data_IF_158259588327
#
_entry.id   IF_158259588327
#
_cell.length_a   1.000
_cell.length_b   1.000
_cell.length_c   1.000
_cell.angle_alpha   90.00
_cell.angle_beta   90.00
_cell.angle_gamma   90.00
#
_symmetry.space_group_name_H-M   'P 1'
#
loop_
_entity.id
_entity.type
_entity.pdbx_description
1 polymer ?
#
# COMPACT_ATOMS: atom_id res chain seq x y z
N UNK A 1 -8.34 -4.10 -3.83
CA UNK A 1 -9.24 -3.10 -3.67
C UNK A 1 -9.63 -2.28 -4.85
N UNK A 2 -9.22 -2.49 -5.71
CA UNK A 2 -9.32 -1.66 -7.18
C UNK A 2 -10.35 -2.48 -8.53
N UNK A 3 -10.73 -3.36 -7.72
CA UNK A 3 -11.61 -3.93 -8.86
C UNK A 3 -13.31 -2.89 -8.67
N UNK A 4 -13.83 -2.87 -10.70
CA UNK A 4 -14.90 -2.13 -10.46
C UNK A 4 -16.08 -3.21 -11.02
N UNK A 5 -17.13 -2.88 -10.49
CA UNK A 5 -18.88 -3.78 -11.41
C UNK A 5 -19.58 -3.19 -11.77
N UNK A 6 -20.23 -3.07 -12.23
CA UNK A 6 -21.74 -3.04 -12.32
C UNK A 6 -22.46 -2.78 -11.49
N UNK A 7 -23.25 -2.27 -11.38
CA UNK A 7 -24.10 -2.55 -9.70
C UNK A 7 -25.77 -2.07 -9.88
N UNK A 8 -26.50 -2.46 -9.82
CA UNK A 8 -28.15 -1.93 -10.03
C UNK A 8 -28.01 -1.39 -8.18
N UNK A 9 -28.65 0.18 -8.45
CA UNK A 9 -28.49 0.98 -6.85
C UNK A 9 -29.85 0.76 -6.70
N UNK A 10 -30.37 -0.02 -5.83
CA UNK A 10 -31.60 -0.08 -4.84
C UNK A 10 -32.10 0.84 -4.15
N UNK A 11 -33.43 0.65 -3.19
CA UNK A 11 -33.78 1.57 -2.63
C UNK A 11 -33.29 1.90 -1.36
N UNK A 12 -32.97 2.96 -1.12
CA UNK A 12 -32.49 3.17 0.24
C UNK A 12 -33.41 2.76 1.25
N UNK A 13 -33.08 1.98 1.75
CA UNK A 13 -33.86 1.48 3.38
C UNK A 13 -33.51 2.13 4.45
N UNK A 14 -34.28 3.06 4.87
CA UNK A 14 -33.75 3.67 6.37
C UNK A 14 -33.87 2.51 7.39
N UNK A 15 -33.14 2.59 8.27
CA UNK A 15 -32.94 1.73 9.51
C UNK A 15 -33.25 2.27 10.71
N UNK A 16 -33.99 1.99 11.54
CA UNK A 16 -34.19 2.79 12.90
C UNK A 16 -33.21 2.40 14.02
N UNK A 17 -32.75 3.28 14.63
CA UNK A 17 -31.69 3.39 15.41
C UNK A 17 -32.31 2.55 16.20
N UNK A 18 -31.22 1.39 16.72
CA UNK A 18 -31.83 0.61 18.04
C UNK A 18 -31.23 1.61 19.40
N UNK A 19 -31.93 1.61 20.01
CA UNK A 19 -31.25 2.70 21.47
C UNK A 19 -30.09 1.85 22.11
N UNK A 20 -29.49 2.39 23.11
CA UNK A 20 -28.59 1.46 23.72
C UNK A 20 -29.07 1.01 25.18
N UNK A 21 -28.94 0.04 25.33
CA UNK A 21 -29.43 -0.52 26.21
C UNK A 21 -28.07 -0.88 27.05
N UNK A 22 -27.63 -1.19 28.47
CA UNK A 22 -26.40 -1.66 29.10
C UNK A 22 -26.57 -3.15 29.19
N UNK A 23 -25.57 -3.69 28.66
CA UNK A 23 -25.48 -5.21 28.62
C UNK A 23 -24.10 -5.33 29.08
N UNK A 24 -23.45 -5.38 30.36
CA UNK A 24 -22.67 -5.67 30.55
C UNK A 24 -21.75 -7.05 30.18
N UNK A 25 -22.79 -7.73 30.63
CA UNK A 25 -22.62 -9.98 30.01
C UNK A 25 -22.15 -9.63 28.52
N UNK A 26 -22.72 -9.68 27.87
CA UNK A 26 -22.18 -9.14 26.23
C UNK A 26 -21.40 -7.69 26.05
N UNK A 27 -20.88 -7.07 26.48
CA UNK A 27 -19.94 -6.07 26.28
C UNK A 27 -18.38 -6.06 27.09
N UNK A 28 -18.60 -6.59 27.98
CA UNK A 28 -17.19 -6.14 29.11
C UNK A 28 -16.71 -7.60 28.94
N UNK A 29 -15.84 -8.02 28.77
CA UNK A 29 -15.32 -9.19 28.54
C UNK A 29 -13.70 -9.49 29.36
N UNK A 30 -14.08 -9.03 30.81
CA UNK A 30 -13.55 -9.43 32.40
C UNK A 30 -13.46 -10.88 32.25
N UNK A 31 -12.65 -11.64 32.63
CA UNK A 31 -12.22 -12.79 32.62
C UNK A 31 -13.19 -13.65 33.14
N UNK A 32 -14.25 -13.24 34.52
CA UNK A 32 -15.38 -13.71 34.77
C UNK A 32 -16.64 -13.76 33.58
N UNK A 33 -16.57 -12.72 32.68
CA UNK A 33 -17.67 -12.95 31.83
C UNK A 33 -17.34 -13.63 30.29
N UNK A 34 -15.86 -13.51 30.23
CA UNK A 34 -15.36 -13.43 29.01
C UNK A 34 -14.99 -15.31 28.86
N UNK A 35 -15.04 -15.91 29.82
CA UNK A 35 -15.35 -17.42 30.32
C UNK A 35 -16.51 -17.89 29.31
N UNK A 36 -17.87 -17.32 30.07
CA UNK A 36 -19.33 -17.50 29.78
C UNK A 36 -19.50 -17.27 28.27
N UNK A 37 -19.05 -16.28 27.91
CA UNK A 37 -18.43 -15.85 26.24
C UNK A 37 -18.16 -16.53 25.72
N UNK A 38 -17.25 -17.81 26.25
CA UNK A 38 -16.37 -18.47 25.42
C UNK A 38 -17.31 -19.40 25.01
N UNK A 39 -18.31 -19.95 25.92
CA UNK A 39 -18.96 -21.28 25.89
C UNK A 39 -20.24 -20.46 24.52
N UNK A 40 -20.76 -18.99 24.59
CA UNK A 40 -21.61 -18.89 23.43
C UNK A 40 -21.08 -18.86 22.22
N UNK A 41 -19.70 -18.68 22.28
CA UNK A 41 -18.54 -18.69 20.80
C UNK A 41 -18.87 -20.34 20.07
N UNK A 42 -18.95 -20.90 20.98
CA UNK A 42 -18.61 -22.53 20.75
C UNK A 42 -19.82 -23.32 19.91
N UNK A 43 -21.40 -22.55 20.59
CA UNK A 43 -22.66 -22.64 20.66
C UNK A 43 -22.96 -22.04 19.05
N UNK A 44 -22.57 -21.05 18.90
CA UNK A 44 -22.50 -20.53 17.79
C UNK A 44 -21.74 -20.42 16.30
N UNK A 45 -20.55 -21.53 16.81
CA UNK A 45 -19.99 -21.91 15.70
C UNK A 45 -20.89 -23.21 15.15
N UNK A 46 -21.36 -24.30 16.44
CA UNK A 46 -21.86 -24.88 15.96
C UNK A 46 -23.17 -24.69 15.32
N UNK A 47 -23.78 -23.43 15.96
CA UNK A 47 -24.99 -23.23 14.65
C UNK A 47 -24.66 -22.98 13.54
N UNK A 48 -23.54 -22.21 13.28
CA UNK A 48 -23.17 -21.83 11.66
C UNK A 48 -22.70 -23.02 11.05
N UNK A 49 -21.93 -24.20 11.66
CA UNK A 49 -21.61 -25.12 11.09
C UNK A 49 -23.26 -26.17 10.18
N UNK A 50 -23.94 -25.99 11.02
CA UNK A 50 -25.46 -26.33 10.63
C UNK A 50 -26.09 -25.87 9.52
N UNK A 51 -25.81 -23.99 9.70
CA UNK A 51 -25.94 -23.35 8.52
C UNK A 51 -25.39 -23.28 7.26
N UNK A 52 -24.38 -23.63 7.69
CA UNK A 52 -22.79 -23.83 6.11
C UNK A 52 -23.47 -25.00 5.54
N UNK A 53 -24.21 -25.93 5.58
CA UNK A 53 -24.63 -26.94 5.23
C UNK A 53 -26.15 -26.95 4.14
N UNK A 54 -27.12 -25.90 4.70
CA UNK A 54 -28.00 -25.45 4.08
C UNK A 54 -27.96 -23.94 3.55
N UNK A 55 -26.71 -22.72 3.51
CA UNK A 55 -26.65 -21.93 3.46
C UNK A 55 -27.21 -21.83 1.40
N UNK A 56 -27.73 -20.64 1.28
CA UNK A 56 -28.23 -20.33 -0.33
C UNK A 56 -26.76 -19.96 -0.80
N UNK A 57 -25.83 -19.24 -0.29
CA UNK A 57 -24.56 -18.85 -0.81
C UNK A 57 -23.42 -20.46 -0.96
N UNK A 58 -23.87 -21.18 -0.17
CA UNK A 58 -23.31 -22.56 -0.82
C UNK A 58 -24.20 -23.57 -1.63
N UNK A 59 -23.61 -23.68 -3.35
CA UNK A 59 -24.49 -24.16 -4.01
C UNK A 59 -24.00 -24.80 -4.76
N UNK A 60 -24.66 -26.11 -5.34
CA UNK A 60 -24.35 -27.56 -6.47
C UNK A 60 -25.10 -26.44 -7.53
N UNK A 61 -23.92 -26.77 -8.67
CA UNK A 61 -24.60 -27.03 -10.04
C UNK A 61 -24.25 -27.77 -11.12
N UNK A 62 -25.15 -28.93 -11.30
CA UNK A 62 -25.06 -30.01 -11.37
C UNK A 62 -25.28 -30.33 -13.28
N UNK A 63 -24.46 -29.77 -13.80
CA UNK A 63 -23.84 -30.40 -15.35
C UNK A 63 -24.22 -32.20 -15.52
N UNK A 64 -24.89 -32.78 -14.43
CA UNK A 64 -24.36 -34.04 -15.06
C UNK A 64 -23.14 -35.12 -15.25
N UNK A 65 -22.06 -34.19 -14.93
CA UNK A 65 -20.47 -34.54 -15.03
C UNK A 65 -20.19 -35.51 -14.08
N UNK A 66 -19.54 -36.45 -14.33
CA UNK A 66 -18.25 -37.54 -13.46
C UNK A 66 -16.98 -36.92 -12.62
N UNK A 67 -16.75 -35.64 -13.32
CA UNK A 67 -15.93 -34.43 -12.29
C UNK A 67 -16.59 -33.35 -12.16
N UNK A 68 -16.11 -33.09 -10.95
CA UNK A 68 -16.56 -32.18 -9.67
C UNK A 68 -16.00 -31.30 -10.06
N UNK A 69 -15.81 -29.56 -9.44
CA UNK A 69 -14.90 -28.52 -9.12
C UNK A 69 -15.68 -28.11 -7.60
N UNK A 70 -15.20 -27.86 -6.82
CA UNK A 70 -15.29 -27.44 -5.68
C UNK A 70 -14.37 -26.10 -5.07
N UNK A 71 -14.96 -25.17 -5.20
CA UNK A 71 -14.41 -23.73 -5.30
C UNK A 71 -15.07 -22.20 -4.66
N UNK A 72 -14.18 -21.04 -4.30
CA UNK A 72 -14.69 -19.95 -3.60
C UNK A 72 -14.77 -18.80 -4.40
N UNK A 73 -15.24 -17.34 -4.58
CA UNK A 73 -14.79 -16.46 -4.91
C UNK A 73 -14.22 -16.17 -6.84
N UNK A 74 -13.53 -15.44 -6.53
CA UNK A 74 -13.09 -15.19 -8.04
C UNK A 74 -12.97 -16.38 -8.80
N UNK A 75 -12.05 -17.61 -7.69
CA UNK A 75 -11.52 -18.46 -8.24
C UNK A 75 -12.52 -19.34 -8.62
N UNK A 76 -13.98 -19.48 -8.50
CA UNK A 76 -14.93 -20.21 -9.42
C UNK A 76 -15.25 -19.41 -10.35
N UNK A 77 -15.17 -18.70 -10.70
CA UNK A 77 -15.70 -17.29 -11.67
C UNK A 77 -14.44 -18.22 -12.55
N UNK A 78 -13.15 -18.34 -12.40
CA UNK A 78 -11.75 -18.72 -13.57
C UNK A 78 -12.43 -20.02 -13.74
N UNK A 79 -12.62 -21.20 -12.56
CA UNK A 79 -13.09 -22.41 -13.33
C UNK A 79 -14.12 -22.71 -13.92
N UNK A 80 -15.21 -21.67 -13.92
CA UNK A 80 -16.73 -22.10 -14.74
C UNK A 80 -16.29 -21.45 -16.17
N UNK A 81 -15.40 -20.58 -16.27
CA UNK A 81 -14.69 -20.27 -17.75
C UNK A 81 -13.83 -20.71 -18.23
N UNK A 82 -13.35 -21.73 -17.50
CA UNK A 82 -12.27 -22.58 -17.85
C UNK A 82 -12.65 -23.93 -18.61
N UNK A 83 -13.54 -24.31 -17.42
CA UNK A 83 -14.33 -25.80 -17.97
C UNK A 83 -15.99 -25.49 -18.23
N UNK A 84 -16.53 -24.93 -18.32
CA UNK A 84 -17.43 -24.23 -18.70
C UNK A 84 -18.94 -25.70 -18.22
N UNK A 85 -19.90 -25.93 -19.23
CA UNK A 85 -20.24 -27.26 -18.27
C UNK A 85 -20.14 -28.49 -18.69
N UNK A 86 -18.78 -28.89 -19.14
CA UNK A 86 -17.82 -29.79 -18.85
C UNK A 86 -18.04 -30.73 -17.16
N UNK A 87 -17.99 -29.69 -16.42
CA UNK A 87 -17.97 -30.14 -15.06
C UNK A 87 -19.11 -29.88 -14.04
N UNK A 88 -19.32 -30.60 -13.14
CA UNK A 88 -20.21 -29.83 -12.43
C UNK A 88 -19.61 -29.20 -11.12
N UNK A 89 -19.82 -28.05 -10.39
CA UNK A 89 -19.60 -27.15 -9.78
C UNK A 89 -20.08 -27.43 -7.92
N UNK A 90 -19.42 -27.31 -7.28
CA UNK A 90 -19.74 -26.51 -5.83
C UNK A 90 -19.13 -25.79 -5.27
N UNK A 91 -20.12 -24.30 -5.44
CA UNK A 91 -20.21 -23.30 -5.08
C UNK A 91 -19.72 -22.78 -3.39
N UNK A 92 -18.56 -22.47 -3.15
CA UNK A 92 -18.66 -21.95 -1.73
C UNK A 92 -18.79 -20.84 -1.41
N UNK A 93 -20.05 -19.99 -1.42
CA UNK A 93 -19.80 -18.60 -0.63
C UNK A 93 -19.98 -18.42 0.54
N UNK A 94 -20.36 -19.05 1.52
CA UNK A 94 -19.92 -19.10 3.38
C UNK A 94 -18.97 -20.68 3.55
N UNK A 95 -17.39 -19.79 3.79
CA UNK A 95 -16.70 -21.05 3.64
C UNK A 95 -16.02 -20.84 5.03
N UNK A 96 -17.07 -20.29 6.21
CA UNK A 96 -16.13 -20.44 7.36
C UNK A 96 -17.34 -20.35 8.77
N UNK A 97 -17.82 -21.91 9.16
CA UNK A 97 -17.11 -22.99 8.75
C UNK A 97 -17.67 -23.52 7.65
N UNK A 98 -16.60 -24.40 6.95
CA UNK A 98 -16.98 -25.13 6.00
C UNK A 98 -17.65 -26.02 6.01
N UNK A 99 -18.91 -26.43 5.14
CA UNK A 99 -20.27 -27.44 4.70
C UNK A 99 -19.22 -28.99 4.98
N UNK A 100 -19.09 -29.40 6.33
CA UNK A 100 -18.41 -30.79 6.25
C UNK A 100 -19.67 -32.03 5.20
N UNK A 101 -20.65 -31.52 5.34
CA UNK A 101 -21.71 -32.91 5.17
C UNK A 101 -21.89 -32.55 3.42
N UNK A 102 -21.50 -31.18 2.86
CA UNK A 102 -21.97 -30.96 1.65
C UNK A 102 -20.83 -31.04 0.70
N UNK A 103 -19.70 -30.70 1.39
CA UNK A 103 -18.47 -30.82 0.63
C UNK A 103 -18.05 -32.78 0.27
N UNK A 104 -18.39 -33.73 1.41
CA UNK A 104 -18.41 -34.89 1.52
C UNK A 104 -18.97 -35.74 0.47
N UNK A 105 -20.43 -35.19 0.47
CA UNK A 105 -21.48 -35.20 -0.35
C UNK A 105 -21.36 -35.70 -2.27
N UNK A 106 -20.61 -33.67 -2.48
CA UNK A 106 -20.08 -33.75 -3.17
C UNK A 106 -19.36 -34.48 -3.89
N UNK A 107 -18.30 -34.72 -3.37
CA UNK A 107 -17.00 -35.88 -3.47
C UNK A 107 -17.44 -37.10 -3.68
N UNK A 108 -18.50 -37.29 -2.70
CA UNK A 108 -18.74 -38.88 -3.58
C UNK A 108 -19.76 -39.24 -4.91
N UNK A 109 -20.15 -38.43 -5.21
CA UNK A 109 -20.70 -37.91 -6.54
C UNK A 109 -19.91 -37.82 -7.66
N UNK A 110 -18.52 -37.90 -7.28
CA UNK A 110 -17.82 -37.32 -8.46
C UNK A 110 -17.09 -38.26 -8.57
N UNK A 111 -16.33 -39.02 -9.41
CA UNK A 111 -15.55 -39.79 -10.26
C UNK A 111 -13.88 -39.19 -9.79
N UNK A 112 -13.96 -37.86 -9.80
CA UNK A 112 -12.89 -37.08 -9.80
C UNK A 112 -12.96 -35.75 -9.23
N UNK A 113 -12.75 -35.30 -8.37
CA UNK A 113 -13.05 -33.63 -8.06
C UNK A 113 -11.61 -32.88 -7.84
N UNK A 114 -11.80 -31.90 -8.31
CA UNK A 114 -10.94 -30.82 -8.16
C UNK A 114 -10.94 -29.77 -7.27
N UNK A 115 -10.13 -29.31 -6.34
CA UNK A 115 -10.65 -28.05 -5.53
C UNK A 115 -9.40 -26.94 -5.95
N UNK A 116 -10.35 -26.12 -6.75
CA UNK A 116 -9.76 -24.54 -7.23
C UNK A 116 -9.86 -23.35 -6.51
N UNK A 117 -8.71 -23.16 -5.53
CA UNK A 117 -8.74 -22.18 -4.94
C UNK A 117 -7.32 -21.14 -4.48
N UNK A 118 -7.32 -19.82 -4.40
CA UNK A 118 -6.12 -18.89 -4.51
C UNK A 118 -4.96 -19.37 -3.34
N UNK A 119 -3.87 -19.56 -3.23
CA UNK A 119 -3.13 -19.22 -2.59
C UNK A 119 -2.86 -20.63 -1.60
N UNK A 120 -3.28 -20.58 -0.29
CA UNK A 120 -3.36 -21.62 0.67
C UNK A 120 -4.14 -22.91 0.56
N UNK A 121 -3.86 -24.21 0.52
CA UNK A 121 -4.91 -25.47 0.54
C UNK A 121 -6.21 -25.13 1.44
N UNK A 122 -6.55 -24.31 1.69
CA UNK A 122 -8.12 -24.02 2.74
C UNK A 122 -9.01 -25.41 2.76
N UNK A 123 -10.02 -25.00 1.50
CA UNK A 123 -10.83 -26.01 1.01
C UNK A 123 -9.98 -27.42 0.87
N UNK A 124 -8.99 -27.76 0.59
CA UNK A 124 -8.35 -29.23 0.08
C UNK A 124 -8.01 -29.68 1.28
N UNK A 125 -7.23 -28.37 2.29
CA UNK A 125 -6.90 -29.40 3.41
C UNK A 125 -7.67 -30.03 3.97
N UNK A 126 -9.08 -29.22 4.10
CA UNK A 126 -10.38 -29.61 4.88
C UNK A 126 -11.32 -30.76 4.20
N UNK A 127 -10.80 -30.73 3.09
CA UNK A 127 -11.86 -32.42 2.28
C UNK A 127 -10.94 -33.11 3.01
N UNK A 128 -9.53 -33.34 2.91
CA UNK A 128 -8.77 -33.98 2.66
C UNK A 128 -8.73 -34.96 4.28
N UNK A 129 -9.31 -33.92 5.37
CA UNK A 129 -9.45 -34.23 6.43
C UNK A 129 -10.57 -35.41 7.01
N UNK A 130 -11.89 -34.72 5.89
CA UNK A 130 -12.54 -36.08 5.53
C UNK A 130 -12.96 -37.31 5.07
N UNK A 131 -11.49 -37.32 4.51
CA UNK A 131 -10.82 -38.64 4.23
C UNK A 131 -11.26 -38.58 2.32
N UNK A 132 -11.11 -37.69 1.90
CA UNK A 132 -11.77 -37.60 0.56
C UNK A 132 -10.43 -37.43 -0.45
N UNK A 133 -10.72 -38.29 -1.58
CA UNK A 133 -9.30 -38.14 -2.59
C UNK A 133 -9.72 -36.70 -3.46
N UNK A 134 -8.74 -35.89 -3.57
CA UNK A 134 -9.11 -34.73 -4.55
C UNK A 134 -7.47 -33.81 -4.69
N UNK A 135 -7.82 -33.21 -5.64
CA UNK A 135 -6.56 -33.13 -6.67
C UNK A 135 -7.11 -31.42 -6.96
N UNK A 136 -5.67 -30.42 -5.74
CA UNK A 136 -6.01 -29.08 -5.77
C UNK A 136 -3.79 -28.76 -5.61
N UNK A 137 -3.54 -28.52 -4.69
CA UNK A 137 -2.05 -27.99 -5.00
C UNK A 137 -0.98 -28.64 -5.67
N UNK A 138 -1.12 -29.53 -5.29
CA UNK A 138 -0.66 -31.09 -6.19
C UNK A 138 -0.44 -30.51 -7.86
N UNK A 139 -1.26 -29.77 -8.25
CA UNK A 139 -1.84 -29.56 -9.88
C UNK A 139 -1.78 -28.26 -9.99
N UNK A 140 -2.31 -27.78 -9.28
CA UNK A 140 -2.59 -25.92 -9.34
C UNK A 140 -1.53 -25.11 -8.55
N UNK A 141 -0.62 -23.86 -9.06
CA UNK A 141 0.19 -22.98 -8.07
C UNK A 141 -0.53 -22.47 -6.88
N UNK A 142 0.54 -22.61 -6.30
CA UNK A 142 0.73 -22.05 -4.86
C UNK A 142 0.25 -20.31 -4.67
N UNK A 143 0.77 -19.76 -5.92
CA UNK A 143 1.36 -18.68 -6.38
C UNK A 143 0.53 -17.58 -7.68
N UNK A 144 0.50 -16.91 -7.56
CA UNK A 144 -0.14 -16.28 -8.88
C UNK A 144 -1.78 -15.98 -8.81
N UNK A 145 -2.04 -15.24 -9.97
CA UNK A 145 -3.63 -15.93 -10.17
C UNK A 145 -4.36 -17.18 -10.71
N UNK A 146 -5.07 -17.03 -10.35
CA UNK A 146 -6.01 -18.63 -10.90
C UNK A 146 -6.47 -18.16 -12.41
N UNK A 147 -5.69 -17.70 -13.20
CA UNK A 147 -6.55 -17.25 -13.98
C UNK A 147 -7.29 -18.93 -15.21
N UNK A 148 -8.38 -18.54 -16.06
CA UNK A 148 -9.14 -19.47 -16.82
C UNK A 148 -7.71 -20.42 -17.51
N UNK A 149 -6.72 -19.59 -17.82
CA UNK A 149 -5.35 -20.36 -19.10
C UNK A 149 -4.55 -20.97 -17.79
N UNK A 150 -4.11 -20.77 -16.88
CA UNK A 150 -3.58 -21.40 -15.90
C UNK A 150 -4.77 -22.82 -15.49
N UNK A 151 -6.13 -22.47 -15.19
CA UNK A 151 -6.63 -23.90 -15.35
C UNK A 151 -6.92 -25.03 -15.65
N UNK A 152 -6.71 -24.14 -17.29
CA UNK A 152 -6.72 -25.00 -18.36
C UNK A 152 -5.73 -25.99 -18.75
N UNK A 153 -4.85 -25.03 -18.67
CA UNK A 153 -3.16 -25.83 -19.23
C UNK A 153 -3.29 -27.11 -17.80
N UNK A 154 -3.45 -26.74 -16.29
CA UNK A 154 -3.54 -27.69 -15.32
C UNK A 154 -4.10 -28.91 -15.79
N UNK A 155 -5.27 -28.49 -15.60
CA UNK A 155 -6.50 -29.64 -15.46
C UNK A 155 -6.58 -29.77 -16.99
N UNK A 156 -6.57 -29.63 -18.42
CA UNK A 156 -7.07 -30.39 -19.73
C UNK A 156 -5.78 -30.07 -20.71
N UNK A 157 -4.47 -29.97 -20.28
CA UNK A 157 -3.85 -30.08 -21.02
C UNK A 157 -3.79 -29.20 -22.13
N UNK A 158 -4.30 -28.03 -22.29
CA UNK A 158 -4.61 -27.03 -23.40
C UNK A 158 -3.33 -26.63 -23.28
N UNK A 159 -2.64 -26.60 -24.17
CA UNK A 159 -1.66 -25.14 -24.17
C UNK A 159 -2.40 -24.03 -25.64
N UNK A 160 -2.22 -23.15 -24.89
CA UNK A 160 -3.07 -21.92 -25.72
C UNK A 160 -1.15 -21.26 -25.83
N UNK A 161 -1.36 -21.23 -27.70
CA UNK A 161 -0.47 -20.82 -28.11
C UNK A 161 -0.75 -19.53 -27.96
N UNK A 162 -0.48 -19.08 -27.19
CA UNK A 162 -0.07 -17.25 -26.75
C UNK A 162 1.05 -16.59 -28.25
N UNK A 163 0.46 -15.38 -28.27
CA UNK A 163 1.39 -14.72 -28.85
C UNK A 163 3.35 -14.85 -27.73
N UNK A 164 3.87 -15.21 -28.88
CA UNK A 164 5.47 -15.19 -28.23
C UNK A 164 5.73 -14.15 -28.42
N UNK A 165 5.89 -13.52 -27.33
CA UNK A 165 6.28 -11.75 -26.96
C UNK A 165 7.58 -11.76 -27.09
N UNK A 166 8.39 -11.41 -27.36
CA UNK A 166 10.02 -11.37 -27.65
C UNK A 166 10.18 -10.17 -26.22
N UNK A 167 10.45 -10.63 -25.03
CA UNK A 167 10.83 -10.12 -23.97
C UNK A 167 11.64 -8.72 -24.42
N UNK A 168 12.53 -9.10 -24.99
CA UNK A 168 13.46 -7.82 -25.24
C UNK A 168 12.56 -6.36 -25.47
N UNK A 169 11.30 -7.02 -25.88
CA UNK A 169 10.50 -5.46 -26.23
C UNK A 169 9.54 -5.03 -25.10
N UNK A 170 9.85 -5.95 -23.99
CA UNK A 170 9.38 -5.76 -22.62
C UNK A 170 9.87 -4.50 -22.10
N UNK A 171 9.80 -3.60 -22.26
CA UNK A 171 10.46 -2.39 -20.87
C UNK A 171 9.72 -2.65 -19.58
N UNK A 172 10.22 -3.24 -19.05
CA UNK A 172 9.87 -3.05 -17.34
C UNK A 172 9.38 -1.67 -16.82
N UNK A 173 7.92 -1.66 -16.84
CA UNK A 173 7.31 -0.26 -16.04
C UNK A 173 7.16 -0.36 -14.55
N UNK A 174 8.19 -0.14 -13.57
CA UNK A 174 7.87 -0.45 -12.26
C UNK A 174 7.27 1.21 -11.61
N UNK A 175 6.57 1.18 -10.99
CA UNK A 175 5.57 2.18 -10.52
C UNK A 175 6.60 3.30 -9.65
N UNK A 176 6.58 4.34 -10.19
CA UNK A 176 7.48 5.59 -9.98
C UNK A 176 6.89 6.63 -9.11
N UNK A 177 7.33 7.45 -8.47
CA UNK A 177 6.50 8.50 -8.14
C UNK A 177 6.43 9.54 -8.92
N UNK A 178 4.52 10.07 -9.07
CA UNK A 178 3.62 11.08 -10.09
C UNK A 178 4.83 12.32 -9.88
N UNK A 179 4.73 13.12 -11.40
CA UNK A 179 5.54 14.16 -11.35
C UNK A 179 4.86 15.36 -10.32
N UNK A 180 5.86 15.65 -9.71
CA UNK A 180 5.50 16.99 -8.86
C UNK A 180 5.52 16.38 -7.50
N UNK A 181 5.59 15.03 -7.30
CA UNK A 181 5.74 14.32 -6.11
C UNK A 181 6.39 14.76 -4.64
N UNK A 182 5.52 15.34 -3.90
CA UNK A 182 6.64 16.09 -3.16
C UNK A 182 7.83 15.26 -2.47
N UNK A 183 7.35 13.79 -1.93
CA UNK A 183 8.13 13.04 -1.91
C UNK A 183 9.73 12.72 -2.49
N UNK A 184 9.65 13.34 -3.83
CA UNK A 184 11.16 13.16 -4.95
C UNK A 184 11.78 14.17 -4.20
N UNK A 185 12.43 15.32 -3.84
CA UNK A 185 13.08 16.26 -3.65
C UNK A 185 14.23 15.95 -1.88
N UNK A 186 12.79 15.23 -1.54
CA UNK A 186 13.11 14.75 -0.08
C UNK A 186 14.32 12.88 -0.37
N UNK A 187 13.61 12.50 -0.96
CA UNK A 187 14.35 11.34 -1.23
C UNK A 187 15.88 11.25 -1.70
N UNK A 188 15.80 12.42 -2.75
CA UNK A 188 16.92 13.18 -3.55
C UNK A 188 17.92 13.70 -2.97
N UNK A 189 17.93 14.23 -1.89
CA UNK A 189 19.10 14.72 -1.07
C UNK A 189 19.17 13.54 -0.19
N UNK A 190 18.15 12.64 0.68
CA UNK A 190 18.48 11.34 1.13
C UNK A 190 19.34 10.77 0.53
N UNK A 191 19.19 10.31 -0.76
CA UNK A 191 20.18 9.43 -1.69
C UNK A 191 21.67 9.81 -1.83
N UNK A 192 21.68 11.21 -1.49
CA UNK A 192 23.19 11.75 -1.45
C UNK A 192 24.25 11.21 -0.14
N UNK A 193 23.80 10.89 0.97
CA UNK A 193 24.04 10.04 2.01
C UNK A 193 23.45 8.88 2.45
N UNK A 194 23.60 8.09 1.24
CA UNK A 194 23.26 6.53 1.64
C UNK A 194 24.37 5.97 1.90
N UNK A 195 25.52 6.16 2.30
CA UNK A 195 27.30 5.53 2.99
C UNK A 195 26.71 5.68 4.04
N UNK A 196 25.87 6.93 4.69
CA UNK A 196 26.05 6.95 6.32
C UNK A 196 24.49 7.13 6.90
N UNK A 197 24.03 5.99 6.32
CA UNK A 197 22.52 5.49 6.86
C UNK A 197 22.32 4.64 6.41
N UNK A 198 20.93 3.56 7.29
CA UNK A 198 20.24 2.64 6.91
C UNK A 198 18.95 3.09 7.24
N UNK A 199 17.62 3.00 6.40
CA UNK A 199 16.60 3.33 6.14
C UNK A 199 15.68 2.52 6.55
N UNK A 200 14.81 2.83 7.52
CA UNK A 200 13.70 1.78 7.58
C UNK A 200 12.31 2.52 7.18
N UNK A 201 11.86 1.73 6.43
CA UNK A 201 10.99 1.92 5.36
C UNK A 201 9.35 1.52 5.82
N UNK A 202 8.37 2.45 5.37
CA UNK A 202 7.01 1.99 5.69
C UNK A 202 6.17 2.29 4.32
N UNK A 203 5.16 1.57 4.21
CA UNK A 203 3.80 1.27 3.35
C UNK A 203 3.23 2.85 3.32
N UNK A 204 3.63 3.52 1.70
CA UNK A 204 3.30 4.70 1.08
C UNK A 204 3.36 5.04 -0.04
N UNK A 205 2.96 5.65 -1.10
CA UNK A 205 3.61 6.67 -1.96
C UNK A 205 5.04 6.44 -1.64
N UNK A 206 5.78 7.21 -0.51
CA UNK A 206 7.10 7.03 -0.29
C UNK A 206 8.04 5.38 -0.30
N UNK A 207 7.43 4.81 -0.50
CA UNK A 207 7.68 3.29 -0.30
C UNK A 207 8.24 2.81 -1.85
N UNK A 208 7.91 3.69 -2.44
CA UNK A 208 8.36 3.79 -4.40
C UNK A 208 9.76 4.61 -4.29
N UNK A 209 10.33 4.86 -3.19
CA UNK A 209 11.53 4.71 -3.05
C UNK A 209 12.84 3.57 -3.13
N UNK A 210 12.59 2.74 -3.15
CA UNK A 210 12.98 1.64 -2.77
C UNK A 210 13.43 1.30 -4.20
N UNK A 211 12.96 1.79 -5.17
CA UNK A 211 13.12 1.80 -6.64
C UNK A 211 14.36 2.85 -7.58
N UNK A 212 15.53 2.43 -7.88
CA UNK A 212 15.96 3.45 -8.75
C UNK A 212 15.08 4.96 -9.28
N UNK A 213 15.92 5.99 -8.89
CA UNK A 213 17.21 6.28 -8.79
C UNK A 213 17.22 6.67 -7.43
N UNK A 214 16.20 6.75 -6.19
CA UNK A 214 16.52 6.74 -4.98
C UNK A 214 17.61 5.48 -4.01
N UNK A 215 16.92 4.40 -4.26
CA UNK A 215 16.93 3.13 -4.00
C UNK A 215 17.56 3.69 -1.88
N UNK A 216 16.71 3.88 -1.39
CA UNK A 216 16.37 4.25 -0.13
C UNK A 216 15.63 3.89 0.82
N UNK A 217 15.37 2.37 0.67
CA UNK A 217 14.48 1.57 1.95
C UNK A 217 15.48 0.37 1.68
N UNK A 218 15.92 0.30 3.18
CA UNK A 218 16.43 -0.91 3.32
C UNK A 218 15.76 -1.95 4.37
N UNK A 219 14.78 -1.53 4.83
CA UNK A 219 13.31 -2.52 5.40
C UNK A 219 12.22 -1.40 5.34
N UNK A 220 11.02 -2.62 4.66
CA UNK A 220 10.25 -2.39 4.96
C UNK A 220 8.59 -3.81 5.03
N UNK A 221 8.63 -3.62 6.42
CA UNK A 221 7.52 -4.87 7.01
C UNK A 221 5.85 -4.34 6.74
N UNK A 222 5.62 -3.36 7.19
CA UNK A 222 4.14 -3.36 7.43
C UNK A 222 3.87 -1.88 7.44
N UNK A 223 2.64 -1.10 7.33
CA UNK A 223 1.94 0.21 7.44
C UNK A 223 1.81 0.47 9.17
N UNK A 224 3.06 1.50 9.46
CA UNK A 224 3.21 1.88 10.99
C UNK A 224 4.62 0.99 11.68
N UNK A 225 4.97 0.36 10.65
CA UNK A 225 6.34 -0.13 11.45
C UNK A 225 7.53 0.31 11.79
N UNK A 226 7.62 1.18 11.04
CA UNK A 226 9.15 1.89 10.45
C UNK A 226 10.38 2.67 11.47
N UNK A 227 9.41 3.29 12.09
CA UNK A 227 9.45 4.29 13.82
C UNK A 227 10.02 3.09 14.99
N UNK A 228 9.48 1.55 15.01
CA UNK A 228 9.66 0.60 15.88
C UNK A 228 11.00 -0.18 15.25
N UNK A 229 10.63 -0.22 14.15
CA UNK A 229 11.78 -1.26 13.25
C UNK A 229 12.84 -0.27 13.28
N UNK A 230 13.30 0.81 13.15
CA UNK A 230 14.50 1.20 13.01
C UNK A 230 14.51 1.68 14.30
N UNK A 231 14.22 2.03 15.52
CA UNK A 231 14.57 1.80 16.69
C UNK A 231 15.23 0.54 17.43
N UNK A 232 14.67 -0.28 16.56
CA UNK A 232 15.21 -1.62 17.51
C UNK A 232 16.13 -1.63 16.50
N UNK A 233 16.35 -1.72 15.42
CA UNK A 233 17.73 -1.96 14.70
C UNK A 233 18.94 -1.07 15.34
N UNK A 234 18.58 0.25 15.62
CA UNK A 234 19.20 1.35 16.13
C UNK A 234 19.81 0.82 17.60
N UNK A 235 19.43 0.21 18.63
CA UNK A 235 19.75 -0.68 19.93
C UNK A 235 20.38 -1.86 19.80
N UNK A 236 20.25 -2.73 18.81
CA UNK A 236 21.31 -3.61 17.88
C UNK A 236 22.77 -3.11 17.46
N UNK A 237 22.65 -1.85 16.32
CA UNK A 237 23.98 -1.45 16.32
C UNK A 237 24.48 -0.84 17.45
N UNK A 238 23.75 -0.05 18.70
CA UNK A 238 24.76 0.49 19.60
C UNK A 238 25.17 -0.68 20.71
N UNK A 239 24.73 -2.09 20.53
CA UNK A 239 25.76 -3.03 21.21
C UNK A 239 26.82 -3.53 19.92
N UNK A 240 26.76 -3.61 19.37
CA UNK A 240 27.88 -4.30 18.59
C UNK A 240 29.10 -3.10 18.42
N UNK A 241 28.72 -1.94 17.93
CA UNK A 241 29.97 -0.93 17.82
C UNK A 241 30.61 -0.83 16.95
N UNK A 242 30.17 -1.16 15.56
CA UNK A 242 30.97 -1.88 14.59
C UNK A 242 29.93 -1.01 13.71
N UNK A 243 29.17 -0.23 13.87
CA UNK A 243 28.37 0.68 12.36
C UNK A 243 27.90 2.01 12.63
N UNK A 244 28.80 3.24 12.23
CA UNK A 244 28.70 4.39 12.58
C UNK A 244 27.57 5.02 11.99
N UNK A 245 26.80 4.19 10.86
CA UNK A 245 25.31 4.32 9.84
C UNK A 245 24.21 5.39 10.98
N UNK A 246 23.40 6.03 10.61
CA UNK A 246 22.34 6.50 11.45
C UNK A 246 21.44 6.23 11.52
N UNK A 247 20.27 5.49 11.75
CA UNK A 247 18.95 4.96 11.31
C UNK A 247 18.02 6.06 11.05
N UNK A 248 17.63 6.20 10.21
CA UNK A 248 16.78 7.12 9.32
C UNK A 248 15.08 5.77 9.26
N UNK A 249 14.20 6.66 9.73
CA UNK A 249 12.84 6.12 9.53
C UNK A 249 12.13 6.59 9.02
N UNK A 250 11.29 6.32 7.70
CA UNK A 250 10.16 7.20 7.00
C UNK A 250 8.60 6.88 7.46
N UNK A 251 7.87 7.53 7.15
CA UNK A 251 6.52 7.19 7.51
C UNK A 251 5.48 8.65 7.10
N UNK A 252 4.07 8.47 6.60
CA UNK A 252 3.72 9.13 6.03
C UNK A 252 2.65 9.77 7.20
N UNK A 253 2.13 11.20 6.59
CA UNK A 253 1.37 11.57 7.86
C UNK A 253 -0.01 11.00 8.26
N UNK A 254 -0.54 10.35 7.39
CA UNK A 254 -1.46 9.60 7.41
C UNK A 254 -1.49 8.51 9.08
N UNK A 255 -0.38 8.11 8.05
CA UNK A 255 0.37 6.30 9.01
C UNK A 255 0.97 6.92 10.38
N UNK A 256 1.32 8.14 10.57
CA UNK A 256 2.12 8.93 11.65
C UNK A 256 0.79 8.65 12.84
N UNK A 257 -0.44 9.79 12.40
CA UNK A 257 -1.90 9.87 13.07
C UNK A 257 -2.37 8.49 13.52
N UNK A 258 -2.10 7.32 13.24
CA UNK A 258 -3.31 6.03 13.00
C UNK A 258 -2.33 4.57 14.49
N UNK A 259 -0.50 5.09 13.71
CA UNK A 259 -0.22 4.03 14.55
C UNK A 259 1.06 4.50 15.18
N UNK A 260 1.80 5.59 14.19
CA UNK A 260 3.73 6.18 14.77
C UNK A 260 3.07 6.93 15.83
N UNK A 261 2.38 7.35 16.23
CA UNK A 261 2.42 8.44 17.24
C UNK A 261 3.02 7.19 18.53
N UNK A 262 2.06 6.43 18.87
CA UNK A 262 2.91 5.35 20.41
C UNK A 262 4.40 4.77 19.53
N UNK A 263 4.96 4.65 18.53
CA UNK A 263 6.37 4.16 17.82
C UNK A 263 7.20 5.02 18.58
N UNK A 264 6.87 6.65 18.07
CA UNK A 264 7.76 7.97 18.58
C UNK A 264 7.35 7.94 20.13
N UNK A 265 6.64 7.76 20.99
CA UNK A 265 6.76 7.92 22.21
C UNK A 265 7.51 6.36 22.83
N UNK A 266 7.62 6.00 21.95
CA UNK A 266 8.70 4.48 22.88
C UNK A 266 9.49 4.96 22.57
N UNK A 267 9.99 5.47 21.27
CA UNK A 267 11.65 5.62 20.89
C UNK A 267 11.88 6.93 21.44
N UNK A 268 11.58 7.43 22.16
CA UNK A 268 11.48 8.89 23.53
C UNK A 268 11.62 8.12 24.22
N UNK A 269 10.84 7.26 25.12
CA UNK A 269 10.96 6.98 26.48
C UNK A 269 11.93 5.98 26.72
N UNK A 270 12.37 4.87 25.87
CA UNK A 270 13.58 3.86 25.47
C UNK A 270 14.91 4.94 25.34
N UNK A 271 14.77 6.16 25.42
CA UNK A 271 16.12 7.10 24.95
C UNK A 271 16.64 6.89 23.86
N UNK A 272 15.94 6.35 22.39
CA UNK A 272 16.62 6.22 20.82
C UNK A 272 17.24 7.25 20.48
N UNK A 273 17.86 7.23 19.44
CA UNK A 273 18.70 8.19 18.38
C UNK A 273 18.17 8.15 17.41
N UNK A 274 17.15 7.75 16.40
CA UNK A 274 16.81 7.78 15.32
C UNK A 274 16.31 9.02 14.80
N UNK A 275 16.68 9.42 13.77
CA UNK A 275 16.28 10.50 12.73
C UNK A 275 14.72 9.98 12.08
N UNK A 276 13.85 11.06 12.46
CA UNK A 276 12.40 9.99 12.43
C UNK A 276 11.81 11.26 11.57
N UNK A 277 11.27 10.49 10.24
CA UNK A 277 10.81 11.50 8.93
C UNK A 277 9.39 11.23 8.99
N UNK A 278 8.70 12.19 9.04
CA UNK A 278 7.16 12.46 8.53
C UNK A 278 7.00 13.18 8.02
N UNK A 279 5.99 12.17 6.73
CA UNK A 279 6.53 12.79 5.39
C UNK A 279 4.93 13.84 4.68
N UNK A 280 4.31 14.51 5.09
CA UNK A 280 3.57 14.92 5.21
C UNK A 280 2.82 15.69 4.02
N UNK A 281 2.00 14.62 3.52
CA UNK A 281 1.35 15.15 2.06
C UNK A 281 -0.04 15.63 1.85
N UNK A 282 -0.63 15.75 3.13
CA UNK A 282 -1.88 16.52 3.10
C UNK A 282 -2.63 15.57 2.67
N UNK A 283 -2.80 13.99 2.83
CA UNK A 283 -3.40 12.95 2.41
C UNK A 283 -3.12 11.63 2.22
N UNK A 284 -3.74 10.51 2.15
CA UNK A 284 -3.52 9.43 2.37
C UNK A 284 -3.83 8.78 0.77
N UNK A 285 -2.58 9.18 0.23
CA UNK A 285 -2.60 9.12 -1.20
C UNK A 285 -2.53 7.69 -2.32
N UNK A 286 -1.25 6.66 -1.50
CA UNK A 286 -1.68 5.21 -2.21
C UNK A 286 -3.08 5.05 -2.71
N UNK A 287 -3.83 4.55 -1.63
CA UNK A 287 -5.08 4.07 -1.09
C UNK A 287 -6.33 4.38 -1.59
N UNK A 288 -6.25 5.60 -2.50
CA UNK A 288 -7.59 6.43 -3.03
C UNK A 288 -7.67 7.94 -2.53
N UNK A 289 -6.70 8.40 -1.66
CA UNK A 289 -6.83 9.67 -1.61
C UNK A 289 -7.51 9.90 -0.76
N UNK A 290 -7.70 9.49 0.70
CA UNK A 290 -8.59 9.52 1.99
C UNK A 290 -8.01 10.77 2.25
N UNK A 291 -9.07 11.33 3.09
CA UNK A 291 -8.54 12.27 4.11
C UNK A 291 -7.72 11.85 5.48
N UNK A 292 -7.08 12.54 5.91
CA UNK A 292 -6.85 11.96 7.59
C UNK A 292 -6.97 13.29 8.34
N UNK A 293 -6.50 12.90 9.71
CA UNK A 293 -6.71 14.04 10.85
C UNK A 293 -5.67 15.84 10.32
N UNK A 294 -4.97 15.59 9.39
CA UNK A 294 -3.71 16.84 9.19
C UNK A 294 -4.41 17.62 8.02
N UNK A 295 -5.85 17.11 7.36
CA UNK A 295 -6.23 17.80 6.37
C UNK A 295 -7.07 18.59 6.36
N UNK A 296 -7.57 18.65 7.68
CA UNK A 296 -8.97 19.75 8.13
C UNK A 296 -9.74 19.57 7.50
N UNK A 297 -10.48 17.99 6.70
CA UNK A 297 -11.32 18.03 6.20
C UNK A 297 -12.44 16.48 6.74
N UNK A 298 -13.08 16.40 7.07
CA UNK A 298 -13.92 15.43 7.96
C UNK A 298 -14.31 14.37 6.77
N UNK A 299 -15.28 13.16 7.30
CA UNK A 299 -15.42 12.20 6.13
C UNK A 299 -16.45 12.74 5.35
N UNK A 300 -17.52 13.66 5.91
CA UNK A 300 -18.69 14.51 5.03
C UNK A 300 -17.64 15.71 4.09
N UNK A 301 -16.73 15.62 4.17
CA UNK A 301 -15.84 16.93 3.55
C UNK A 301 -16.30 17.93 4.14
N UNK A 302 -16.69 18.52 5.82
CA UNK A 302 -16.78 19.54 6.01
C UNK A 302 -15.34 20.02 6.16
N UNK A 303 -15.23 21.12 6.85
CA UNK A 303 -14.07 21.98 7.15
C UNK A 303 -14.03 21.44 9.23
N UNK A 304 -12.97 20.79 9.21
CA UNK A 304 -13.05 20.13 10.68
C UNK A 304 -11.43 20.84 11.20
N UNK A 305 -11.22 20.16 11.99
CA UNK A 305 -9.72 20.84 13.03
C UNK A 305 -9.09 20.18 12.13
N UNK A 306 -7.88 20.73 12.10
CA UNK A 306 -6.93 20.10 11.33
C UNK A 306 -5.77 19.95 12.82
N UNK A 307 -5.19 18.33 13.02
CA UNK A 307 -4.45 17.74 14.22
C UNK A 307 -2.65 19.02 13.09
N UNK A 308 -1.87 19.03 14.27
CA UNK A 308 -0.39 19.65 14.13
C UNK A 308 0.58 18.94 14.41
N UNK A 309 1.23 18.14 13.75
CA UNK A 309 2.08 16.65 13.61
C UNK A 309 3.44 17.78 14.17
N UNK A 310 4.07 18.93 14.39
CA UNK A 310 4.70 19.05 15.05
C UNK A 310 4.42 19.61 16.73
N UNK A 311 3.23 19.86 16.91
CA UNK A 311 2.74 20.16 17.85
C UNK A 311 2.88 18.66 18.85
N UNK A 312 2.17 18.23 18.03
CA UNK A 312 2.19 16.33 18.75
C UNK A 312 3.63 16.05 19.18
N UNK A 313 4.64 15.89 18.21
CA UNK A 313 6.05 15.87 18.32
C UNK A 313 6.71 16.20 19.28
N UNK A 314 6.15 17.63 19.92
CA UNK A 314 6.79 18.40 20.28
C UNK A 314 5.91 17.88 22.10
N UNK A 315 4.89 17.47 21.91
CA UNK A 315 4.53 17.05 22.85
C UNK A 315 4.72 15.76 23.75
N UNK A 316 5.10 15.28 22.87
CA UNK A 316 5.80 13.71 23.24
C UNK A 316 7.18 14.15 24.02
N UNK A 317 7.93 15.19 23.25
CA UNK A 317 9.01 15.58 24.20
C UNK A 317 10.26 15.71 23.19
N UNK A 318 10.02 15.49 22.35
CA UNK A 318 10.89 15.39 21.16
C UNK A 318 11.22 17.46 20.99
N UNK A 319 12.79 17.78 21.45
CA UNK A 319 13.12 19.04 21.09
C UNK A 319 13.74 19.43 19.73
N UNK A 320 14.26 18.05 19.23
CA UNK A 320 14.65 18.46 17.91
C UNK A 320 13.84 17.99 16.40
N UNK A 321 13.09 19.17 16.11
CA UNK A 321 11.80 19.11 14.80
C UNK A 321 12.38 20.33 13.70
N UNK A 322 12.45 19.70 12.65
CA UNK A 322 12.51 20.54 11.69
C UNK A 322 11.23 20.05 10.83
N UNK A 323 10.48 21.45 10.44
CA UNK A 323 9.39 21.30 9.69
C UNK A 323 10.31 22.03 8.02
N UNK A 324 10.47 21.02 7.19
CA UNK A 324 10.90 21.89 5.30
C UNK A 324 9.93 21.27 4.33
N UNK A 325 10.00 22.24 3.74
CA UNK A 325 9.85 22.09 2.17
C UNK A 325 10.43 21.28 1.44
N UNK A 326 9.76 20.05 1.08
CA UNK A 326 10.29 19.03 0.20
C UNK A 326 11.16 19.52 -1.16
N UNK A 327 10.56 20.38 -1.75
CA UNK A 327 10.81 20.79 -3.11
C UNK A 327 11.86 22.00 -3.15
N UNK A 328 12.19 22.40 -1.67
CA UNK A 328 13.27 23.22 -1.79
C UNK A 328 14.49 22.57 -0.96
N UNK A 329 15.39 22.08 -2.06
CA UNK A 329 17.06 21.29 -2.16
C UNK A 329 17.48 21.59 -0.96
N UNK A 330 17.98 22.62 -0.45
CA UNK A 330 18.58 23.23 0.02
C UNK A 330 18.30 23.18 1.57
N UNK A 331 17.07 23.39 1.92
CA UNK A 331 16.49 23.64 2.93
C UNK A 331 16.02 21.79 3.20
N UNK A 332 15.72 21.23 2.52
CA UNK A 332 15.75 19.75 2.48
C UNK A 332 17.31 19.08 3.16
N UNK A 333 18.53 19.81 2.62
CA UNK A 333 19.55 19.11 2.57
C UNK A 333 20.36 19.43 3.62
N UNK A 334 19.84 21.03 4.05
CA UNK A 334 20.14 21.34 5.73
C UNK A 334 19.54 20.57 6.83
N UNK A 335 18.40 20.73 6.56
CA UNK A 335 17.91 19.73 7.61
C UNK A 335 18.19 17.90 8.00
N UNK A 336 18.84 17.38 7.11
CA UNK A 336 18.89 16.09 6.46
C UNK A 336 20.75 16.13 7.53
N UNK A 337 21.07 17.03 7.19
CA UNK A 337 22.93 17.05 7.80
C UNK A 337 22.63 17.28 9.46
N UNK A 338 21.50 18.43 9.36
CA UNK A 338 21.52 18.43 11.15
C UNK A 338 21.13 17.49 11.84
N UNK A 339 20.33 16.47 11.15
CA UNK A 339 19.87 15.49 11.52
C UNK A 339 20.65 14.60 11.90
N UNK A 340 21.70 14.66 11.01
CA UNK A 340 22.93 13.62 11.09
C UNK A 340 24.31 13.82 11.91
N UNK A 341 23.93 15.33 12.52
CA UNK A 341 24.95 15.61 13.57
C UNK A 341 24.77 15.21 14.99
N UNK A 342 23.43 14.92 15.56
CA UNK A 342 22.14 14.76 16.30
C UNK A 342 22.67 13.47 17.02
N UNK A 343 23.02 13.48 18.05
CA UNK A 343 23.00 11.94 18.74
C UNK A 343 21.55 11.86 19.87
N UNK A 344 20.90 12.35 19.47
CA UNK A 344 19.59 12.45 20.31
C UNK A 344 18.11 12.05 19.13
N UNK A 345 17.13 11.83 19.35
CA UNK A 345 16.11 11.43 18.56
C UNK A 345 15.62 13.18 17.97
N UNK A 346 15.93 12.94 16.74
CA UNK A 346 14.95 13.98 15.98
C UNK A 346 13.87 13.74 14.99
N UNK A 347 13.27 14.48 14.72
CA UNK A 347 12.09 14.71 13.55
C UNK A 347 12.40 15.45 12.66
N UNK A 348 12.43 15.28 11.19
CA UNK A 348 11.97 16.04 10.44
C UNK A 348 10.44 15.92 9.82
N UNK A 349 9.98 16.96 9.40
CA UNK A 349 8.26 16.96 8.82
C UNK A 349 8.47 17.54 7.64
N UNK A 350 8.18 16.91 6.80
CA UNK A 350 8.41 17.71 5.29
C UNK A 350 6.83 17.69 4.77
N UNK A 351 6.70 19.14 3.94
CA UNK A 351 5.15 19.97 4.30
C UNK A 351 5.03 20.11 2.87
N UNK A 352 4.39 19.43 2.00
CA UNK A 352 4.09 19.91 0.99
C UNK A 352 2.83 18.75 0.35
N UNK A 353 1.92 19.32 -0.24
CA UNK A 353 0.96 18.89 -0.51
C UNK A 353 0.93 17.65 -1.79
N UNK A 354 0.15 16.77 -2.04
CA UNK A 354 0.15 15.57 -2.97
C UNK A 354 -0.07 16.52 -4.07
N UNK A 355 -0.08 16.36 -5.41
CA UNK A 355 0.02 16.90 -6.72
C UNK A 355 -1.64 16.47 -6.86
N UNK A 356 -1.97 15.21 -6.55
CA UNK A 356 -3.19 14.78 -6.99
C UNK A 356 -4.47 14.82 -6.20
N UNK A 357 -3.96 15.81 -4.77
CA UNK A 357 -5.40 16.24 -3.72
C UNK A 357 -5.73 17.07 -4.77
N UNK A 358 -7.19 16.85 -4.70
CA UNK A 358 -8.31 18.05 -5.38
C UNK A 358 -8.91 18.63 -4.57
N UNK A 359 -8.91 18.45 -3.22
CA UNK A 359 -9.68 19.63 -1.99
C UNK A 359 -9.00 19.81 -0.77
N UNK A 360 -8.88 20.86 -0.88
CA UNK A 360 -7.67 22.15 0.15
C UNK A 360 -8.81 22.46 1.11
N UNK A 361 -8.48 22.29 2.95
CA UNK A 361 -9.26 23.52 3.56
C UNK A 361 -8.67 24.45 2.91
N UNK A 362 -9.41 26.26 3.98
CA UNK A 362 -9.63 27.45 3.12
C UNK A 362 -7.88 27.75 3.20
N UNK A 363 -7.09 27.14 4.42
CA UNK A 363 -5.99 27.75 4.99
C UNK A 363 -5.23 27.07 4.13
N UNK A 364 -4.60 25.58 3.65
CA UNK A 364 -4.09 24.95 2.45
C UNK A 364 -4.26 25.75 1.36
N UNK A 365 -5.58 25.77 1.17
CA UNK A 365 -5.51 26.50 -0.09
C UNK A 365 -4.65 27.70 -0.43
N UNK A 366 -5.10 29.04 0.07
CA UNK A 366 -4.34 30.16 0.04
C UNK A 366 -2.97 29.87 -0.08
N UNK A 367 -2.51 28.57 1.19
CA UNK A 367 -0.36 28.69 0.95
C UNK A 367 -0.42 27.83 -0.17
N UNK A 368 -1.31 26.84 -1.06
CA UNK A 368 -0.51 26.31 -1.86
C UNK A 368 -1.11 26.44 -3.39
N UNK A 369 -2.55 27.30 -3.75
CA UNK A 369 -2.91 27.54 -5.30
C UNK A 369 -2.23 27.79 -6.15
N UNK A 370 -1.30 28.85 -5.87
CA UNK A 370 -0.41 29.72 -6.45
C UNK A 370 0.90 28.79 -6.71
N UNK A 371 1.12 27.42 -6.54
CA UNK A 371 2.18 26.75 -6.50
C UNK A 371 2.34 25.70 -7.58
N UNK A 372 0.96 25.76 -8.35
CA UNK A 372 0.74 24.57 -9.38
C UNK A 372 1.03 25.18 -10.79
N UNK A 373 0.85 27.02 -11.46
CA UNK A 373 0.35 27.93 -12.22
C UNK A 373 1.89 27.93 -13.28
N UNK A 374 3.15 27.35 -12.76
CA UNK A 374 3.86 27.87 -13.88
C UNK A 374 4.49 26.13 -14.07
N UNK A 375 5.05 25.98 -14.84
CA UNK A 375 5.92 24.95 -15.62
C UNK A 375 7.55 25.54 -15.93
N UNK A 376 8.46 24.16 -15.56
CA UNK A 376 9.82 24.04 -15.86
C UNK A 376 9.69 24.22 -17.71
N UNK A 377 10.79 24.45 -18.09
CA UNK A 377 10.98 23.96 -19.61
C UNK A 377 12.64 24.27 -19.88
N UNK A 378 13.15 23.52 -20.80
CA UNK A 378 14.93 23.74 -21.16
C UNK A 378 14.87 24.36 -22.32
N UNK A 379 16.15 25.04 -21.74
CA UNK A 379 17.34 26.02 -22.51
C UNK A 379 17.61 24.64 -23.28
N UNK A 380 18.20 24.69 -24.75
CA UNK A 380 18.64 23.69 -25.11
C UNK A 380 19.67 24.41 -25.99
N UNK A 381 19.80 25.55 -25.88
CA UNK A 381 21.42 26.17 -26.00
C UNK A 381 22.28 25.83 -24.45
N UNK A 382 21.93 25.96 -24.07
CA UNK A 382 22.01 26.06 -22.41
C UNK A 382 22.46 24.24 -21.79
N UNK A 383 21.78 23.62 -22.44
CA UNK A 383 21.84 22.02 -22.14
C UNK A 383 23.11 21.35 -22.88
N UNK A 384 23.73 20.53 -21.93
CA UNK A 384 24.85 19.68 -22.20
C UNK A 384 24.80 18.48 -22.17
N UNK A 385 23.76 18.10 -22.12
CA UNK A 385 23.28 16.53 -21.83
C UNK A 385 23.77 15.36 -20.67
N UNK A 386 24.15 16.31 -19.48
CA UNK A 386 24.79 15.49 -18.34
C UNK A 386 24.04 14.65 -17.77
N UNK A 387 22.99 14.76 -17.92
CA UNK A 387 21.53 13.62 -17.26
C UNK A 387 21.40 14.24 -15.58
N UNK A 388 21.65 15.10 -15.33
CA UNK A 388 22.20 15.02 -14.14
C UNK A 388 20.53 15.56 -13.44
N UNK A 389 19.75 16.03 -14.02
CA UNK A 389 18.42 16.48 -13.58
C UNK A 389 17.15 15.19 -13.69
N UNK A 390 18.15 14.02 -14.93
CA UNK A 390 17.23 12.69 -14.76
C UNK A 390 17.22 11.90 -13.15
N UNK A 391 18.09 12.31 -12.36
CA UNK A 391 18.43 12.24 -11.35
C UNK A 391 17.72 12.37 -9.82
N UNK A 392 16.47 12.98 -10.35
CA UNK A 392 15.04 13.30 -9.80
C UNK A 392 14.09 12.28 -10.01
N UNK A 393 14.48 11.14 -11.21
CA UNK A 393 13.38 10.50 -11.26
C UNK A 393 12.21 10.77 -12.01
N UNK A 394 11.83 12.01 -12.21
CA UNK A 394 10.75 12.14 -12.75
C UNK A 394 10.21 11.69 -14.50
N UNK A 395 9.20 11.57 -14.24
CA UNK A 395 8.52 11.14 -15.73
C UNK A 395 8.65 12.12 -16.41
N UNK A 396 7.97 13.38 -16.50
CA UNK A 396 8.29 14.78 -17.55
C UNK A 396 9.63 14.58 -17.89
N UNK A 397 10.94 14.46 -17.33
CA UNK A 397 12.40 14.73 -18.07
C UNK A 397 12.33 13.53 -19.06
N UNK A 398 12.63 13.61 -20.54
CA UNK A 398 13.00 12.82 -21.28
C UNK A 398 14.14 12.97 -21.45
N UNK A 399 15.46 12.51 -22.19
CA UNK A 399 16.32 12.21 -22.57
C UNK A 399 16.42 11.94 -24.02
N UNK A 400 16.78 13.06 -25.32
CA UNK A 400 17.00 12.22 -26.17
C UNK A 400 18.21 12.18 -26.63
N UNK A 401 18.86 10.84 -27.10
CA UNK A 401 19.93 10.20 -27.68
C UNK A 401 20.47 10.80 -28.70
N UNK A 402 19.62 11.06 -29.27
CA UNK A 402 20.50 11.79 -31.07
C UNK A 402 20.58 13.13 -30.51
N UNK A 403 19.65 13.96 -30.03
CA UNK A 403 20.52 15.17 -29.66
C UNK A 403 21.32 15.26 -28.73
N UNK A 404 21.34 14.32 -27.55
CA UNK A 404 22.15 14.59 -26.31
C UNK A 404 21.84 15.73 -25.27
N UNK A 405 20.48 15.58 -25.65
CA UNK A 405 19.93 16.52 -24.62
C UNK A 405 18.27 16.63 -24.34
N UNK A 406 18.54 17.05 -22.89
CA UNK A 406 17.04 16.56 -22.03
C UNK A 406 16.12 17.93 -22.18
N UNK A 407 14.60 17.43 -22.20
CA UNK A 407 13.33 18.16 -22.63
C UNK A 407 12.91 17.76 -21.81
N UNK A 408 11.55 18.59 -21.12
CA UNK A 408 10.82 18.22 -20.09
C UNK A 408 9.43 18.75 -20.92
N UNK A 409 8.01 17.67 -20.70
CA UNK A 409 6.55 17.05 -21.19
C UNK A 409 6.11 18.47 -20.51
N UNK A 410 5.50 19.45 -21.39
CA UNK A 410 5.14 20.45 -20.85
C UNK A 410 3.68 20.10 -20.14
N UNK A 411 2.80 19.04 -20.66
CA UNK A 411 1.86 18.31 -20.51
C UNK A 411 1.80 17.87 -19.44
N UNK A 412 2.78 16.74 -18.61
CA UNK A 412 3.35 16.36 -17.24
C UNK A 412 3.78 17.06 -16.25
N UNK A 413 4.72 17.98 -16.83
CA UNK A 413 5.26 19.12 -15.51
C UNK A 413 4.10 20.03 -14.75
N UNK A 414 4.70 20.04 -13.50
CA UNK A 414 4.14 20.46 -12.76
C UNK A 414 4.79 22.07 -12.11
N UNK A 415 5.64 21.91 -12.33
CA UNK A 415 6.62 23.29 -12.28
C UNK A 415 6.93 23.20 -10.57
N UNK A 416 7.47 21.91 -10.10
CA UNK A 416 7.70 21.97 -8.66
C UNK A 416 9.45 22.24 -8.06
N UNK A 417 9.84 22.64 -9.54
CA UNK A 417 11.17 23.07 -9.43
C UNK A 417 12.40 21.96 -9.28
N UNK A 418 12.21 21.05 -8.76
CA UNK A 418 13.26 19.83 -8.29
C UNK A 418 14.27 19.90 -9.64
N UNK A 419 13.95 19.74 -10.60
CA UNK A 419 14.83 19.73 -11.72
C UNK A 419 15.69 20.61 -12.04
N UNK A 420 15.17 21.92 -11.87
CA UNK A 420 15.44 23.00 -11.81
C UNK A 420 16.74 23.33 -10.83
N UNK A 421 16.39 23.20 -9.66
CA UNK A 421 17.55 23.33 -8.83
C UNK A 421 18.72 21.97 -9.21
N UNK A 422 18.88 21.14 -9.25
CA UNK A 422 19.92 20.04 -10.05
C UNK A 422 20.55 20.55 -10.85
N UNK A 423 19.87 20.97 -11.69
CA UNK A 423 20.81 21.62 -13.03
C UNK A 423 21.81 22.42 -13.16
N UNK A 424 23.08 22.01 -13.03
CA UNK A 424 24.25 23.02 -13.04
C UNK A 424 24.75 23.78 -13.69
N UNK A 425 23.87 23.63 -14.80
CA UNK A 425 24.18 24.39 -15.95
C UNK A 425 23.14 25.77 -15.88
N UNK A 426 22.41 25.38 -15.19
CA UNK A 426 20.89 26.53 -15.07
C UNK A 426 20.15 26.61 -16.51
N UNK A 427 20.44 25.17 -17.23
CA UNK A 427 19.57 24.72 -18.08
C UNK A 427 17.84 24.72 -18.32
N UNK A 428 17.68 24.42 -17.18
CA UNK A 428 16.53 24.29 -16.57
C UNK A 428 15.60 25.99 -16.04
N UNK A 429 14.51 26.29 -16.45
CA UNK A 429 14.35 27.79 -16.29
C UNK A 429 12.47 27.77 -16.13
N UNK A 430 11.72 28.62 -15.27
CA UNK A 430 10.55 28.78 -15.46
C UNK A 430 9.81 29.04 -16.92
N UNK A 431 8.94 28.70 -17.27
CA UNK A 431 8.54 28.74 -18.43
C UNK A 431 7.24 29.75 -18.59
N UNK A 432 7.90 31.49 -18.72
CA UNK A 432 7.00 32.17 -18.47
C UNK A 432 5.73 32.58 -19.47
N UNK A 433 5.84 31.07 -20.30
CA UNK A 433 4.65 31.54 -21.30
C UNK A 433 2.85 30.95 -20.44
N UNK A 434 3.27 30.56 -19.21
CA UNK A 434 1.90 29.53 -18.88
C UNK A 434 1.57 30.60 -17.61
N UNK A 435 1.94 31.72 -18.13
CA UNK A 435 1.48 32.99 -16.65
C UNK A 435 0.14 33.27 -17.26
#
# INVERSE_FOLDING_TARGET
CHSKSLVELGERKETELIPYKKNFAKYVAVPAIGRKLRHKVEERMNTLKVYSETSKWNYEVDNKSKIGVISSGIAFEYANEAFGDTVSYLKLGFTNPLPAKLISDFCDKHDKVYIIEENDPYIEEFAKTLGKEVIGKDLFPYSGEMTPDVIRRAALSENYEGVELNEDLFLGRPPTFCTGCPHRGFFYELGKKRKKIIVAGDIGCYSLAVGEPYDMMDTLICMGASFSTGHGMQKIMEMKDDDDRRIVTVMGDSTFFHTGINSLINTVYNKGNTINVILDNRITGMTGQQDNPGTGLNLAQDTTTIMDIEAIVKAIGIKNVRRVNPNNLQETKDAINWALELQETSVIITDWPCKLKKKYNEEDYEKYDKMWQTKDMVLEDKCVGCKACLRSGCASLIFDPDKKKVSINPNTCVGCDVCLQICPYDAIVKDVKYD
#
